data_IF_270235137146
#
_entry.id   IF_270235137146
#
_cell.length_a   1.000
_cell.length_b   1.000
_cell.length_c   1.000
_cell.angle_alpha   90.00
_cell.angle_beta   90.00
_cell.angle_gamma   90.00
#
_symmetry.space_group_name_H-M   'P 1'
#
loop_
_entity.id
_entity.type
_entity.pdbx_description
1 polymer ?
#
# COMPACT_ATOMS: atom_id res chain seq x y z
N UNK A 1 7.57 -56.84 -17.56
CA UNK A 1 7.98 -56.53 -16.66
C UNK A 1 8.05 -54.84 -16.22
N UNK A 2 7.28 -54.66 -15.01
CA UNK A 2 7.21 -52.67 -15.00
C UNK A 2 8.58 -52.28 -14.12
N UNK A 3 8.47 -50.98 -15.14
CA UNK A 3 8.23 -49.39 -14.04
C UNK A 3 8.72 -48.66 -15.26
N UNK A 4 7.41 -47.10 -14.83
CA UNK A 4 7.82 -46.10 -15.30
C UNK A 4 8.03 -45.20 -13.90
N UNK A 5 9.86 -44.14 -14.62
CA UNK A 5 9.25 -43.00 -13.44
C UNK A 5 10.36 -41.97 -13.94
N UNK A 6 10.07 -40.59 -14.57
CA UNK A 6 9.58 -39.55 -13.79
C UNK A 6 10.74 -38.34 -14.08
N UNK A 7 10.46 -37.34 -14.78
CA UNK A 7 10.52 -36.23 -14.09
C UNK A 7 11.90 -35.71 -13.46
N UNK A 8 12.77 -35.03 -14.48
CA UNK A 8 12.24 -33.26 -14.06
C UNK A 8 13.23 -32.50 -15.09
N UNK A 9 13.56 -31.52 -16.01
CA UNK A 9 14.50 -30.94 -16.13
C UNK A 9 14.00 -29.36 -16.31
N UNK A 10 13.78 -28.47 -15.62
CA UNK A 10 13.78 -26.93 -15.55
C UNK A 10 14.75 -26.26 -15.09
N UNK A 11 15.51 -26.13 -15.74
CA UNK A 11 16.73 -25.27 -15.52
C UNK A 11 16.21 -23.46 -15.71
N UNK A 12 15.98 -22.80 -14.98
CA UNK A 12 15.95 -21.15 -14.69
C UNK A 12 17.14 -20.99 -14.39
N UNK A 13 18.07 -19.91 -15.45
CA UNK A 13 19.32 -19.47 -15.31
C UNK A 13 18.91 -18.04 -14.42
N UNK A 14 19.23 -17.92 -13.30
CA UNK A 14 19.72 -16.22 -13.00
C UNK A 14 21.26 -15.67 -13.45
N UNK A 15 21.04 -14.77 -14.23
CA UNK A 15 21.64 -13.85 -14.81
C UNK A 15 22.15 -13.19 -13.99
N UNK A 16 23.42 -12.95 -13.95
CA UNK A 16 24.69 -12.15 -13.16
C UNK A 16 24.15 -10.73 -13.56
N UNK A 17 24.86 -10.24 -11.71
CA UNK A 17 24.40 -8.77 -11.91
C UNK A 17 25.56 -8.58 -11.31
N UNK A 18 26.73 -7.73 -11.42
CA UNK A 18 27.62 -7.56 -11.05
C UNK A 18 27.58 -6.38 -9.99
N UNK A 19 28.57 -6.62 -9.07
CA UNK A 19 28.98 -5.93 -8.05
C UNK A 19 29.52 -3.90 -8.47
N UNK A 20 28.38 -3.04 -7.71
CA UNK A 20 28.98 -2.29 -7.54
C UNK A 20 29.89 -1.37 -5.22
N UNK A 21 30.35 -2.01 -5.68
CA UNK A 21 30.96 -1.62 -3.89
C UNK A 21 30.51 -0.59 -3.43
N UNK A 22 29.46 -0.42 -2.40
CA UNK A 22 29.70 0.68 -1.47
C UNK A 22 29.10 0.07 0.02
N UNK A 23 30.26 0.78 0.86
CA UNK A 23 30.31 -0.10 1.99
C UNK A 23 29.28 -0.08 3.41
N UNK A 24 28.02 0.64 3.04
CA UNK A 24 27.39 0.80 4.00
C UNK A 24 26.17 -0.33 3.79
N UNK A 25 26.29 -1.49 3.14
CA UNK A 25 25.23 -2.45 3.24
C UNK A 25 26.45 -3.50 3.30
N UNK A 26 26.11 -4.30 4.21
CA UNK A 26 27.04 -5.56 4.24
C UNK A 26 26.02 -6.49 3.56
N UNK A 27 26.43 -7.16 2.28
CA UNK A 27 26.19 -8.53 1.52
C UNK A 27 26.38 -9.43 2.11
N UNK A 28 25.14 -10.25 2.15
CA UNK A 28 25.88 -11.54 2.92
C UNK A 28 26.52 -12.41 1.34
N UNK A 29 27.78 -12.73 1.26
CA UNK A 29 28.48 -13.75 0.55
C UNK A 29 27.87 -15.14 0.93
N UNK A 30 27.09 -15.76 0.33
CA UNK A 30 26.57 -17.16 0.06
C UNK A 30 27.67 -18.05 -0.57
N UNK A 31 28.66 -18.57 0.09
CA UNK A 31 29.14 -19.89 -1.10
C UNK A 31 28.42 -20.84 -0.74
N UNK A 32 27.73 -21.42 -2.35
CA UNK A 32 26.93 -23.10 -2.14
C UNK A 32 27.90 -24.21 -2.17
N UNK A 33 28.30 -24.37 -1.27
CA UNK A 33 28.92 -26.07 -1.57
C UNK A 33 27.65 -26.90 -0.56
N UNK A 34 27.43 -27.87 -1.36
CA UNK A 34 26.22 -28.98 -1.31
C UNK A 34 26.56 -30.43 -0.40
N UNK A 35 26.10 -30.38 0.99
CA UNK A 35 26.26 -31.39 1.75
C UNK A 35 24.89 -32.02 2.16
N UNK A 36 23.76 -32.84 2.32
CA UNK A 36 22.67 -33.32 2.60
C UNK A 36 22.82 -33.73 3.83
N UNK A 37 22.17 -33.29 5.06
CA UNK A 37 22.05 -34.06 6.20
C UNK A 37 21.33 -33.09 7.26
N UNK A 38 20.12 -33.20 7.79
CA UNK A 38 19.66 -32.48 8.97
C UNK A 38 19.17 -31.29 9.11
N UNK A 39 17.65 -30.67 9.18
CA UNK A 39 16.80 -30.05 8.63
C UNK A 39 17.24 -28.94 10.36
N UNK A 40 18.77 -28.15 10.28
CA UNK A 40 18.79 -27.30 11.30
C UNK A 40 18.02 -26.03 11.06
N UNK A 41 16.76 -25.84 11.55
CA UNK A 41 16.14 -24.78 11.28
C UNK A 41 16.88 -23.57 11.81
N UNK A 42 17.96 -22.76 11.55
CA UNK A 42 18.33 -22.12 11.78
C UNK A 42 17.77 -20.08 11.90
N UNK A 43 17.75 -19.84 12.74
CA UNK A 43 16.65 -18.71 12.94
C UNK A 43 17.51 -17.74 11.89
N UNK A 44 18.43 -17.45 11.18
CA UNK A 44 19.01 -16.68 10.38
C UNK A 44 18.16 -17.10 8.63
N UNK A 45 17.91 -18.36 8.44
CA UNK A 45 17.14 -18.59 7.23
C UNK A 45 15.37 -18.36 7.67
N UNK A 46 15.03 -18.66 8.61
CA UNK A 46 13.70 -18.41 9.45
C UNK A 46 13.71 -16.65 9.24
N UNK A 47 14.32 -15.72 9.29
CA UNK A 47 14.79 -14.52 9.35
C UNK A 47 14.69 -14.08 7.69
N UNK A 48 15.84 -14.12 6.99
CA UNK A 48 15.72 -14.37 5.23
C UNK A 48 14.36 -15.04 5.01
N UNK A 49 13.51 -16.05 4.70
CA UNK A 49 12.78 -16.65 4.73
C UNK A 49 11.40 -15.44 4.67
N UNK A 50 11.33 -15.29 5.88
CA UNK A 50 10.25 -14.13 6.29
C UNK A 50 10.82 -12.75 5.78
N UNK A 51 11.88 -12.65 5.40
CA UNK A 51 12.51 -10.78 4.60
C UNK A 51 11.90 -11.62 3.63
N UNK A 52 11.82 -12.62 2.56
CA UNK A 52 11.61 -13.04 1.10
C UNK A 52 10.09 -12.93 1.25
N UNK A 53 9.73 -13.84 1.92
CA UNK A 53 8.09 -13.81 2.28
C UNK A 53 7.56 -12.30 2.44
N UNK A 54 8.31 -11.28 3.38
CA UNK A 54 7.91 -9.93 3.68
C UNK A 54 8.55 -9.19 2.54
N UNK A 55 8.43 -9.85 1.32
CA UNK A 55 8.99 -8.34 -0.01
C UNK A 55 7.17 -8.44 -0.11
N UNK A 56 7.27 -6.38 0.27
CA UNK A 56 6.39 -5.97 0.38
C UNK A 56 6.05 -6.03 -1.14
N UNK A 57 4.37 -6.06 -1.25
CA UNK A 57 3.63 -6.14 -2.93
C UNK A 57 4.01 -5.00 -3.66
N UNK A 58 5.49 -4.38 -3.89
CA UNK A 58 5.53 -3.08 -4.59
C UNK A 58 5.33 -3.37 -5.95
N UNK A 59 5.77 -4.79 -6.45
CA UNK A 59 5.70 -5.05 -7.83
C UNK A 59 4.29 -5.21 -8.15
N UNK A 60 3.30 -5.38 -7.44
CA UNK A 60 2.04 -5.49 -7.63
C UNK A 60 1.67 -4.16 -7.90
N UNK A 61 2.26 -3.45 -7.35
CA UNK A 61 1.24 -2.01 -7.12
C UNK A 61 2.07 -0.99 -7.99
N UNK A 62 3.34 -1.31 -8.90
CA UNK A 62 3.82 -0.73 -9.92
C UNK A 62 3.07 -0.82 -11.10
N UNK A 63 2.36 -2.12 -11.14
CA UNK A 63 2.29 -2.77 -12.35
C UNK A 63 0.27 -2.27 -12.23
N UNK A 64 -0.21 -2.03 -11.14
CA UNK A 64 -1.05 -1.32 -11.33
C UNK A 64 -1.00 0.37 -11.41
N UNK A 65 0.10 0.90 -11.03
CA UNK A 65 0.20 2.26 -11.48
C UNK A 65 0.23 2.93 -12.64
N UNK A 66 1.11 1.59 -13.23
CA UNK A 66 1.14 1.66 -14.41
C UNK A 66 -0.20 1.97 -15.78
N UNK A 67 -0.76 0.75 -15.07
CA UNK A 67 -2.23 0.81 -15.66
C UNK A 67 -3.38 2.00 -15.00
N UNK A 68 -3.49 2.09 -13.96
CA UNK A 68 -3.78 3.70 -13.36
C UNK A 68 -3.30 4.61 -14.52
N UNK A 69 -2.30 4.99 -14.61
CA UNK A 69 -1.20 5.95 -15.44
C UNK A 69 -2.31 6.17 -16.87
N UNK A 70 -2.18 5.37 -17.57
CA UNK A 70 -2.24 4.88 -18.82
C UNK A 70 -4.02 4.60 -18.99
N UNK A 71 -4.62 5.27 -18.02
CA UNK A 71 -5.91 5.61 -17.86
C UNK A 71 -6.26 6.38 -18.39
N UNK A 72 -7.32 6.62 -19.66
CA UNK A 72 -7.43 7.92 -20.39
C UNK A 72 -9.44 7.68 -20.16
N UNK A 73 -9.84 8.66 -18.73
CA UNK A 73 -11.07 8.79 -18.54
C UNK A 73 -11.24 10.00 -17.87
N UNK A 74 -12.72 10.56 -18.22
CA UNK A 74 -12.72 12.37 -17.79
C UNK A 74 -12.48 12.27 -16.12
N UNK A 75 -12.17 13.05 -15.52
CA UNK A 75 -12.32 12.93 -13.79
C UNK A 75 -13.74 13.08 -13.21
N UNK A 76 -13.96 12.38 -12.08
CA UNK A 76 -15.65 11.95 -11.88
C UNK A 76 -15.79 13.21 -11.25
N UNK A 77 -17.11 13.18 -11.50
CA UNK A 77 -17.88 14.64 -10.03
C UNK A 77 -17.30 14.56 -9.03
N UNK A 78 -16.41 14.71 -8.40
CA UNK A 78 -16.04 14.78 -6.92
C UNK A 78 -16.61 16.01 -6.47
N UNK A 79 -16.98 16.30 -4.54
CA UNK A 79 -17.42 17.31 -4.01
C UNK A 79 -16.69 16.95 -2.46
N UNK A 80 -15.98 18.42 -2.04
CA UNK A 80 -14.95 18.33 -1.13
C UNK A 80 -16.16 17.78 0.18
N UNK A 81 -15.52 16.54 1.24
CA UNK A 81 -16.15 15.98 1.98
C UNK A 81 -17.01 14.55 1.59
N UNK A 82 -16.39 14.41 -0.05
CA UNK A 82 -17.39 12.87 -0.39
C UNK A 82 -16.22 11.88 0.00
N UNK A 83 -16.63 10.82 0.14
CA UNK A 83 -15.84 9.76 0.44
C UNK A 83 -15.79 8.62 -0.68
N UNK A 84 -14.53 8.78 -1.20
CA UNK A 84 -13.82 7.70 -2.03
C UNK A 84 -13.13 6.51 -1.51
N UNK A 85 -13.39 5.87 -2.57
CA UNK A 85 -12.32 4.17 -2.68
C UNK A 85 -11.44 5.20 -3.64
N UNK A 86 -10.17 4.74 -3.02
CA UNK A 86 -8.74 5.82 -4.04
C UNK A 86 -7.42 4.21 -4.14
N UNK A 87 -7.12 4.49 -4.68
CA UNK A 87 -5.52 3.53 -4.85
C UNK A 87 -4.75 4.18 -4.31
N UNK A 88 -4.36 3.77 -2.94
CA UNK A 88 -3.22 4.33 -2.22
C UNK A 88 -1.63 4.24 -2.43
N UNK A 89 -1.57 2.67 -2.73
CA UNK A 89 -0.24 1.89 -3.18
C UNK A 89 0.01 1.36 -2.03
N UNK A 90 1.57 0.52 -2.34
CA UNK A 90 1.69 0.01 -1.08
C UNK A 90 3.13 1.01 -1.02
N UNK A 91 3.36 1.62 0.14
CA UNK A 91 4.03 2.60 0.57
C UNK A 91 5.21 2.41 1.71
N UNK A 92 6.04 2.85 2.20
CA UNK A 92 7.38 2.90 2.98
C UNK A 92 7.07 2.39 4.21
N UNK A 93 7.59 2.16 5.09
CA UNK A 93 7.30 2.72 6.62
C UNK A 93 6.46 2.51 6.94
N UNK A 94 6.06 3.73 7.99
CA UNK A 94 4.88 3.95 8.28
C UNK A 94 3.97 4.90 7.75
N UNK A 95 3.71 5.02 6.11
CA UNK A 95 2.57 5.37 5.34
C UNK A 95 2.02 3.91 5.52
N UNK A 96 0.55 4.81 5.50
CA UNK A 96 -0.66 3.81 5.13
C UNK A 96 -1.00 3.13 3.61
N UNK A 97 -0.50 1.81 3.91
CA UNK A 97 -0.72 1.19 2.82
C UNK A 97 -2.08 0.87 2.50
N UNK A 98 -2.61 0.50 0.99
CA UNK A 98 -3.62 0.21 0.35
C UNK A 98 -4.03 -1.36 0.78
N UNK A 99 -5.09 -1.69 0.68
CA UNK A 99 -5.77 -3.15 0.98
C UNK A 99 -6.03 -3.61 -0.75
N UNK A 100 -6.18 -5.17 -0.18
CA UNK A 100 -6.82 -5.84 -1.24
C UNK A 100 -5.69 -5.71 -2.93
N UNK A 101 -6.48 -6.01 -3.96
CA UNK A 101 -5.63 -6.47 -5.36
C UNK A 101 -5.78 -5.15 -6.02
N UNK A 102 -6.13 -3.51 -5.21
CA UNK A 102 -6.51 -2.39 -5.79
C UNK A 102 -5.68 -1.59 -5.12
N UNK A 103 -4.63 -2.02 -3.83
CA UNK A 103 -3.99 -1.19 -3.19
C UNK A 103 -5.23 -0.28 -2.83
N UNK A 104 -6.38 0.05 -2.04
CA UNK A 104 -7.02 0.41 -1.85
C UNK A 104 -7.68 0.75 -0.39
N UNK A 105 -8.31 2.17 -0.05
CA UNK A 105 -8.77 2.27 0.55
C UNK A 105 -10.01 3.45 0.75
N UNK A 106 -10.73 3.74 1.83
CA UNK A 106 -11.81 4.83 1.63
C UNK A 106 -11.23 6.31 2.09
N UNK A 107 -10.77 7.35 0.95
CA UNK A 107 -10.65 8.55 1.65
C UNK A 107 -11.26 9.37 1.63
N UNK A 108 -10.84 10.38 2.47
CA UNK A 108 -12.04 11.65 2.19
C UNK A 108 -11.67 12.58 1.49
N UNK A 109 -12.28 13.45 0.56
CA UNK A 109 -12.04 14.46 -0.55
C UNK A 109 -12.10 15.31 0.15
N UNK A 110 -10.59 15.98 1.08
CA UNK A 110 -11.11 17.28 2.07
C UNK A 110 -10.66 18.31 1.23
N UNK A 111 -9.66 18.87 0.01
CA UNK A 111 -9.83 20.14 -0.68
C UNK A 111 -9.50 19.72 -2.18
N UNK A 112 -10.30 20.52 -2.97
CA UNK A 112 -9.57 20.18 -3.92
C UNK A 112 -8.64 21.16 -5.00
N UNK A 113 -7.70 20.63 -5.28
CA UNK A 113 -6.84 21.82 -5.69
C UNK A 113 -6.34 21.83 -7.25
N UNK A 114 -6.69 20.77 -7.99
CA UNK A 114 -7.20 21.35 -9.24
C UNK A 114 -8.41 20.76 -10.51
N UNK A 115 -8.51 20.42 -11.50
CA UNK A 115 -9.45 19.89 -12.11
C UNK A 115 -8.70 18.27 -12.19
N UNK A 116 -8.70 17.17 -11.15
CA UNK A 116 -8.83 15.96 -11.30
C UNK A 116 -7.90 15.48 -10.44
N UNK A 117 -7.61 17.20 -9.35
CA UNK A 117 -6.29 16.51 -8.66
C UNK A 117 -6.64 17.19 -7.05
N UNK A 118 -6.61 16.21 -6.15
CA UNK A 118 -7.32 16.05 -4.66
C UNK A 118 -6.66 15.82 -3.61
N UNK A 119 -6.19 16.87 -2.61
CA UNK A 119 -6.03 16.65 -1.40
C UNK A 119 -6.85 16.11 -0.82
N UNK A 120 -6.14 14.18 -0.24
CA UNK A 120 -7.22 13.84 0.47
C UNK A 120 -6.79 13.33 1.97
N UNK A 121 -7.56 12.61 2.47
CA UNK A 121 -7.00 12.06 3.98
C UNK A 121 -8.32 10.49 4.10
N UNK A 122 -6.81 9.36 3.81
CA UNK A 122 -7.33 8.28 4.44
C UNK A 122 -7.91 8.00 5.40
N UNK A 123 -8.56 6.65 5.23
CA UNK A 123 -9.44 6.00 6.64
C UNK A 123 -9.11 4.81 6.78
N UNK A 124 -8.86 4.65 8.40
CA UNK A 124 -9.21 3.30 9.01
C UNK A 124 -10.62 2.95 9.46
N UNK A 125 -10.55 1.76 9.35
CA UNK A 125 -11.38 0.70 10.08
C UNK A 125 -11.54 0.68 11.28
N UNK A 126 -9.88 0.90 11.74
CA UNK A 126 -9.67 0.33 13.04
C UNK A 126 -9.88 1.58 14.26
N UNK A 127 -10.40 1.45 15.09
CA UNK A 127 -10.71 2.39 16.33
C UNK A 127 -10.00 3.09 16.83
N UNK A 128 -9.33 4.20 16.61
CA UNK A 128 -7.63 4.47 17.41
C UNK A 128 -8.09 6.70 17.70
N UNK A 129 -7.90 6.05 18.69
CA UNK A 129 -8.30 7.55 19.62
C UNK A 129 -6.79 8.78 19.28
N UNK A 130 -7.28 9.62 19.68
CA UNK A 130 -5.23 10.92 19.64
C UNK A 130 -6.27 12.42 18.90
N UNK A 131 -5.28 13.26 18.23
CA UNK A 131 -5.15 14.80 17.51
C UNK A 131 -5.15 14.20 16.26
N UNK A 132 -4.70 12.95 16.61
CA UNK A 132 -4.10 12.98 14.63
C UNK A 132 -5.68 12.00 13.69
N UNK A 133 -6.65 11.80 14.63
CA UNK A 133 -7.95 11.37 14.14
C UNK A 133 -8.70 12.36 14.52
N UNK A 134 -9.66 11.66 13.64
CA UNK A 134 -11.29 12.40 13.50
C UNK A 134 -12.01 11.00 13.19
N UNK A 135 -13.15 10.57 14.31
CA UNK A 135 -14.15 9.44 14.10
C UNK A 135 -15.13 10.51 13.53
N UNK A 136 -15.73 9.13 12.70
CA UNK A 136 -17.30 9.31 12.24
C UNK A 136 -17.00 8.03 11.51
N UNK A 137 -19.08 8.16 11.71
CA UNK A 137 -20.08 6.89 10.67
C UNK A 137 -20.59 6.98 9.09
N UNK A 138 -20.01 5.97 9.00
CA UNK A 138 -20.62 5.93 7.57
C UNK A 138 -21.66 4.63 7.51
N UNK A 139 -22.88 4.79 6.96
CA UNK A 139 -23.83 3.69 6.69
C UNK A 139 -23.68 2.90 7.93
N UNK A 140 -23.73 3.17 9.13
CA UNK A 140 -23.58 2.74 10.81
C UNK A 140 -22.25 2.40 10.96
N UNK A 141 -21.17 1.95 10.10
CA UNK A 141 -19.89 1.75 10.63
C UNK A 141 -18.67 2.79 10.94
N UNK A 142 -18.63 2.34 11.84
CA UNK A 142 -17.20 3.72 12.24
C UNK A 142 -16.40 3.51 11.74
N UNK A 143 -15.83 4.75 11.21
CA UNK A 143 -13.97 5.15 10.76
C UNK A 143 -13.33 6.31 11.50
N UNK A 144 -12.04 6.13 11.14
CA UNK A 144 -11.62 7.44 11.50
C UNK A 144 -10.87 7.61 10.29
N UNK A 145 -10.68 9.12 9.96
CA UNK A 145 -9.97 9.76 9.23
C UNK A 145 -8.51 9.65 9.47
N UNK A 146 -7.47 9.03 9.29
CA UNK A 146 -5.91 9.54 9.59
C UNK A 146 -5.27 10.57 8.84
N UNK A 147 -5.47 11.76 9.52
CA UNK A 147 -5.58 13.22 9.43
C UNK A 147 -4.05 13.47 9.10
N UNK A 148 -2.76 13.00 9.82
CA UNK A 148 -1.58 12.80 9.82
C UNK A 148 -1.16 11.51 8.00
N UNK A 149 -1.97 11.46 7.54
CA UNK A 149 -1.76 10.70 6.45
C UNK A 149 -2.23 10.99 4.94
N UNK A 150 -2.55 12.54 5.40
CA UNK A 150 -2.95 13.08 4.18
C UNK A 150 -1.91 13.74 3.11
N UNK A 151 -2.49 13.28 1.92
CA UNK A 151 -1.63 13.35 0.33
C UNK A 151 -2.40 14.03 -0.72
N UNK A 152 -1.83 14.55 -1.78
CA UNK A 152 -2.15 14.61 -3.09
C UNK A 152 -2.70 13.65 -3.85
N UNK A 153 -3.25 13.39 -4.84
CA UNK A 153 -3.80 11.94 -5.64
C UNK A 153 -4.32 12.62 -6.79
N UNK A 154 -4.04 12.28 -7.67
CA UNK A 154 -4.85 12.11 -9.47
C UNK A 154 -6.21 11.69 -9.40
N UNK A 155 -6.88 11.89 -9.87
CA UNK A 155 -8.44 11.43 -10.04
C UNK A 155 -8.24 9.70 -10.76
N UNK A 156 -7.21 9.51 -11.57
CA UNK A 156 -7.62 7.99 -11.36
C UNK A 156 -7.02 7.32 -10.79
N UNK A 157 -6.50 7.53 -9.71
CA UNK A 157 -6.87 6.51 -8.65
C UNK A 157 -7.79 6.55 -8.04
N UNK A 158 -8.95 7.36 -8.37
CA UNK A 158 -10.39 7.17 -7.52
C UNK A 158 -11.02 6.53 -8.36
N UNK A 159 -11.89 5.36 -7.84
CA UNK A 159 -12.73 4.60 -8.43
C UNK A 159 -14.49 4.20 -8.21
N UNK A 160 -14.92 4.53 -7.02
CA UNK A 160 -15.91 4.32 -6.72
C UNK A 160 -16.40 5.47 -5.39
N UNK A 161 -17.85 5.92 -5.23
CA UNK A 161 -18.28 6.90 -4.36
C UNK A 161 -18.61 6.05 -3.04
N UNK A 162 -17.98 5.81 -2.06
CA UNK A 162 -18.45 5.38 -1.05
C UNK A 162 -19.95 5.71 -0.21
N UNK A 163 -19.52 7.13 -0.09
CA UNK A 163 -21.04 8.18 0.10
C UNK A 163 -20.06 9.50 0.56
N UNK A 164 -20.71 10.47 1.29
CA UNK A 164 -20.14 12.04 2.00
C UNK A 164 -20.37 11.88 3.29
N UNK A 165 -19.77 12.75 4.28
CA UNK A 165 -20.06 12.96 5.77
C UNK A 165 -20.32 14.03 5.72
N UNK A 166 -21.56 13.76 6.82
CA UNK A 166 -22.23 15.41 7.07
C UNK A 166 -21.46 16.90 7.01
N UNK A 167 -21.83 17.85 7.61
CA UNK A 167 -21.53 18.61 7.44
C UNK A 167 -20.31 19.02 8.78
N UNK A 168 -20.96 18.55 9.54
CA UNK A 168 -20.37 18.48 11.01
C UNK A 168 -19.30 17.79 11.47
N UNK A 169 -19.00 16.23 11.02
CA UNK A 169 -18.21 16.14 10.49
C UNK A 169 -16.90 16.18 9.69
N UNK A 170 -17.30 16.94 8.54
CA UNK A 170 -16.55 17.08 7.88
C UNK A 170 -15.93 18.92 8.37
N UNK A 171 -16.99 19.74 9.19
CA UNK A 171 -16.35 21.04 9.98
C UNK A 171 -15.55 20.29 10.85
N UNK A 172 -15.47 19.06 11.79
CA UNK A 172 -14.73 18.27 12.70
C UNK A 172 -13.57 17.80 11.98
N UNK A 173 -13.65 17.22 10.64
CA UNK A 173 -12.21 17.14 9.73
C UNK A 173 -11.37 18.28 9.62
N UNK A 174 -12.05 19.66 9.25
CA UNK A 174 -11.07 20.61 9.09
C UNK A 174 -10.48 21.20 10.15
N UNK A 175 -11.56 21.34 11.04
CA UNK A 175 -11.13 21.59 12.69
C UNK A 175 -9.44 20.75 12.97
N UNK A 176 -9.30 19.73 12.99
CA UNK A 176 -8.61 18.56 12.99
C UNK A 176 -7.56 18.66 12.57
N UNK A 177 -7.48 18.96 11.46
CA UNK A 177 -6.21 18.66 10.03
C UNK A 177 -5.32 20.29 10.66
N UNK A 178 -6.47 21.53 10.47
CA UNK A 178 -5.77 22.74 10.96
C UNK A 178 -4.84 22.34 12.31
N UNK A 179 -5.54 21.83 13.35
CA UNK A 179 -4.86 21.90 14.53
C UNK A 179 -3.40 21.19 14.57
N UNK A 180 -2.85 20.16 13.45
CA UNK A 180 -2.40 19.24 13.61
C UNK A 180 -0.83 20.23 12.73
N UNK A 181 -1.24 21.23 12.10
CA UNK A 181 -0.12 22.47 11.40
C UNK A 181 0.02 23.34 12.23
N UNK A 182 -0.72 23.90 12.85
CA UNK A 182 -0.61 25.13 13.82
C UNK A 182 0.34 25.21 14.96
#
# INVERSE_FOLDING_TARGET
>A
MILITTAAQYTIHALVASASENPSCRGVRFFISRENSGLIQDKSYDFAYNSFMYIKRFLEWIGLKEKLNLKFCKPPYVNEGDIWWASLGENIGSEINGKSDKFSRPVVIYKKLSHGFYFVIPTTSKIKSGSWYVFFKQKGRGMNACLHQGRSIDYRRLYSKLGRLDEIDYTNLKKGFLKIYR
#
